data_IF_532311237879
#
_entry.id   IF_532311237879
#
_cell.length_a   1.000
_cell.length_b   1.000
_cell.length_c   1.000
_cell.angle_alpha   90.00
_cell.angle_beta   90.00
_cell.angle_gamma   90.00
#
_symmetry.space_group_name_H-M   'P 1'
#
loop_
_entity.id
_entity.type
_entity.pdbx_description
1 polymer ?
#
# COMPACT_ATOMS: atom_id res chain seq x y z
N UNK A 1 5.26 9.26 -23.51
CA UNK A 1 4.44 9.04 -21.85
C UNK A 1 5.27 8.71 -21.18
N UNK A 2 6.62 9.27 -20.49
CA UNK A 2 7.55 9.03 -19.43
C UNK A 2 7.38 8.10 -18.59
N UNK A 3 7.60 7.20 -18.37
CA UNK A 3 7.25 5.88 -18.10
C UNK A 3 8.17 5.71 -16.42
N UNK A 4 8.77 6.79 -16.08
CA UNK A 4 10.37 7.03 -15.16
C UNK A 4 9.62 7.10 -14.10
N UNK A 5 10.16 7.17 -12.73
CA UNK A 5 9.22 6.85 -11.87
C UNK A 5 9.66 5.89 -10.61
N UNK A 6 10.23 5.58 -9.33
CA UNK A 6 10.03 4.47 -8.40
C UNK A 6 9.13 3.14 -8.40
N UNK A 7 8.36 3.79 -8.30
CA UNK A 7 7.22 3.00 -8.11
C UNK A 7 6.83 1.94 -9.48
N UNK A 8 7.14 2.36 -10.62
CA UNK A 8 7.28 2.16 -11.82
C UNK A 8 8.86 0.56 -11.79
N UNK A 9 9.75 0.92 -11.46
CA UNK A 9 10.54 -0.25 -11.01
C UNK A 9 10.64 -1.15 -10.35
N UNK A 10 9.85 -0.91 -9.04
CA UNK A 10 9.37 -1.30 -7.65
C UNK A 10 8.41 -2.25 -8.42
N UNK A 11 7.32 -1.77 -9.29
CA UNK A 11 6.45 -2.04 -9.51
C UNK A 11 5.29 -3.04 -8.35
N UNK A 12 5.34 -2.64 -7.48
CA UNK A 12 4.85 -3.43 -6.24
C UNK A 12 2.88 -4.31 -6.37
N UNK A 13 2.72 -5.79 -5.67
CA UNK A 13 1.48 -5.78 -6.00
C UNK A 13 0.43 -6.12 -5.28
N UNK A 14 1.98 -5.24 -3.93
CA UNK A 14 1.14 -5.02 -2.40
C UNK A 14 2.00 -3.59 -1.91
N UNK A 15 0.66 -2.65 -1.23
CA UNK A 15 1.55 -1.24 -0.51
C UNK A 15 0.53 -1.24 0.52
N UNK A 16 1.15 -0.99 1.74
CA UNK A 16 0.68 -0.85 2.94
C UNK A 16 0.94 0.40 3.73
N UNK A 17 -0.03 1.22 3.83
CA UNK A 17 -0.23 2.44 4.47
C UNK A 17 -0.43 2.41 6.05
N UNK A 18 0.93 2.78 7.15
CA UNK A 18 0.72 2.72 8.30
C UNK A 18 0.33 3.93 8.65
N UNK A 19 -0.59 4.15 9.06
CA UNK A 19 -1.73 5.52 9.46
C UNK A 19 -2.76 5.06 10.60
N UNK A 20 -2.79 6.01 11.67
CA UNK A 20 -4.13 6.61 12.23
C UNK A 20 -5.26 6.65 11.94
N UNK A 21 -6.36 5.83 12.56
CA UNK A 21 -7.65 6.06 12.40
C UNK A 21 -7.97 7.44 12.68
N UNK A 22 -7.36 8.05 13.30
CA UNK A 22 -7.68 9.65 13.77
C UNK A 22 -6.60 10.72 12.82
N UNK A 23 -5.90 10.38 11.98
CA UNK A 23 -4.68 11.33 11.66
C UNK A 23 -5.19 12.65 11.40
N UNK A 24 -4.93 13.99 11.94
CA UNK A 24 -5.20 15.24 11.92
C UNK A 24 -3.74 15.76 11.01
N UNK A 25 -3.40 14.71 10.49
CA UNK A 25 -1.83 15.49 10.07
C UNK A 25 -2.28 15.47 7.92
N UNK A 26 -3.54 14.86 7.98
CA UNK A 26 -4.01 15.07 6.64
C UNK A 26 -3.33 13.51 5.56
N UNK A 27 -2.21 12.96 6.32
CA UNK A 27 -1.69 12.03 5.79
C UNK A 27 -2.31 10.50 5.44
N UNK A 28 -1.90 9.45 4.23
CA UNK A 28 -1.34 9.70 3.28
C UNK A 28 -2.37 10.76 2.17
N UNK A 29 -1.76 11.85 1.57
CA UNK A 29 -2.20 12.89 0.30
C UNK A 29 -2.93 12.24 -0.42
N UNK A 30 -3.65 12.76 -0.80
CA UNK A 30 -4.53 12.34 -2.31
C UNK A 30 -3.39 11.96 -3.49
N UNK A 31 -2.20 13.10 -3.02
CA UNK A 31 -1.30 12.65 -4.61
C UNK A 31 -0.54 11.47 -4.61
N UNK A 32 -0.26 11.22 -3.01
CA UNK A 32 0.55 9.93 -3.08
C UNK A 32 -0.07 8.44 -3.02
N UNK A 33 -1.84 8.59 -2.53
CA UNK A 33 -2.63 7.80 -2.78
C UNK A 33 -2.96 7.17 -4.18
N UNK A 34 -3.28 8.63 -4.93
CA UNK A 34 -3.12 8.48 -6.75
C UNK A 34 -2.12 7.48 -7.03
N UNK A 35 -0.77 7.91 -6.72
CA UNK A 35 0.65 7.52 -7.62
C UNK A 35 0.80 5.86 -6.93
N UNK A 36 0.29 5.31 -5.97
CA UNK A 36 0.05 4.27 -5.49
C UNK A 36 -0.96 3.50 -6.43
N UNK A 37 -2.27 3.64 -6.47
CA UNK A 37 -3.27 3.04 -7.39
C UNK A 37 -3.35 3.63 -8.98
N UNK A 38 -1.99 4.15 -9.37
CA UNK A 38 -1.97 3.82 -10.64
C UNK A 38 -0.77 3.16 -10.96
N UNK A 39 -0.19 2.48 -9.93
CA UNK A 39 0.83 1.42 -9.93
C UNK A 39 0.73 0.00 -10.41
N UNK A 40 -1.14 0.18 -10.10
CA UNK A 40 -1.38 -1.49 -9.96
C UNK A 40 -1.50 -2.12 -8.68
N UNK A 41 -0.78 -1.33 -7.35
CA UNK A 41 -1.00 -2.35 -6.21
C UNK A 41 -2.38 -2.37 -5.82
N UNK A 42 -2.14 -3.16 -5.26
CA UNK A 42 -3.37 -3.33 -3.91
C UNK A 42 -3.06 -2.78 -2.24
N UNK A 43 -3.70 -1.71 -2.27
CA UNK A 43 -3.59 -0.70 -1.24
C UNK A 43 -4.26 -1.19 -0.52
N UNK A 44 -3.45 -1.75 1.05
CA UNK A 44 -4.01 -1.42 2.40
C UNK A 44 -3.66 -0.14 3.47
N UNK A 45 -4.55 -0.01 4.23
CA UNK A 45 -4.29 1.37 4.77
C UNK A 45 -4.80 0.87 6.37
N UNK A 46 -3.92 1.00 7.43
CA UNK A 46 -4.14 0.58 8.55
C UNK A 46 -5.39 1.53 9.30
N UNK A 47 -5.99 2.60 9.12
CA UNK A 47 -6.70 3.54 9.25
C UNK A 47 -7.96 3.15 8.80
N UNK A 48 -8.36 2.14 7.35
CA UNK A 48 -9.39 1.78 7.27
C UNK A 48 -9.43 -0.01 7.38
N UNK A 49 -8.20 -0.60 7.12
CA UNK A 49 -8.02 -1.90 7.28
C UNK A 49 -8.21 -2.60 8.79
N UNK A 50 -7.54 -1.52 9.62
CA UNK A 50 -6.93 -2.22 10.91
C UNK A 50 -5.90 -2.59 11.17
N UNK A 51 -5.68 -4.03 11.79
CA UNK A 51 -4.07 -4.59 11.19
C UNK A 51 -4.20 -5.17 9.92
N UNK A 52 -3.04 -5.38 9.20
CA UNK A 52 -2.82 -5.70 8.08
C UNK A 52 -1.42 -6.34 8.23
N UNK A 53 -1.66 -7.92 8.42
CA UNK A 53 -0.60 -9.35 8.66
C UNK A 53 -0.72 -9.71 6.92
N UNK A 54 0.82 -9.35 6.60
CA UNK A 54 2.02 -9.74 5.22
C UNK A 54 2.18 -11.30 6.11
N UNK A 55 2.08 -12.60 4.98
CA UNK A 55 3.21 -13.96 5.38
C UNK A 55 3.49 -14.01 3.94
N UNK A 56 4.83 -13.63 3.81
CA UNK A 56 5.48 -14.12 2.80
C UNK A 56 6.30 -15.67 2.98
N UNK A 57 6.13 -16.40 1.80
CA UNK A 57 6.81 -17.66 1.60
C UNK A 57 8.33 -17.45 0.95
N UNK A 58 8.97 -18.42 0.64
CA UNK A 58 10.65 -18.12 0.14
C UNK A 58 10.63 -18.69 -1.69
N UNK A 59 8.98 -19.30 -1.71
CA UNK A 59 8.60 -19.67 -3.08
C UNK A 59 8.40 -18.25 -3.59
N UNK A 60 8.10 -17.23 -3.33
CA UNK A 60 7.55 -15.59 -3.46
C UNK A 60 6.05 -15.57 -3.44
N UNK A 61 5.29 -16.39 -2.78
CA UNK A 61 4.06 -16.44 -2.57
C UNK A 61 4.06 -15.37 -1.48
N UNK A 62 2.94 -14.66 -1.29
CA UNK A 62 2.26 -14.10 0.16
C UNK A 62 0.77 -14.29 0.23
N UNK A 63 0.51 -14.46 1.53
CA UNK A 63 -0.74 -13.98 1.93
C UNK A 63 -1.23 -12.61 3.03
N UNK A 64 -2.27 -11.97 2.41
CA UNK A 64 -2.29 -10.54 3.04
C UNK A 64 -3.74 -10.65 3.93
N UNK A 65 -4.01 -10.31 5.21
CA UNK A 65 -4.62 -11.34 6.09
C UNK A 65 -5.57 -9.32 6.98
N UNK A 66 -6.79 -8.68 7.12
CA UNK A 66 -7.07 -7.69 7.83
C UNK A 66 -7.76 -7.90 8.51
N UNK A 67 -7.66 -7.06 10.09
CA UNK A 67 -8.73 -7.71 11.16
C UNK A 67 -8.73 -5.83 11.89
N UNK A 68 -10.04 -5.41 11.44
CA UNK A 68 -10.59 -4.39 12.06
C UNK A 68 -10.93 -4.01 13.64
#
# INVERSE_FOLDING_TARGET
MSRFGALVTVAPQVSVVSVGRRNRYGHPSPRVLGRLLASGTTLYRTDLDGTVTLVARPDGTFQVRRER
#
